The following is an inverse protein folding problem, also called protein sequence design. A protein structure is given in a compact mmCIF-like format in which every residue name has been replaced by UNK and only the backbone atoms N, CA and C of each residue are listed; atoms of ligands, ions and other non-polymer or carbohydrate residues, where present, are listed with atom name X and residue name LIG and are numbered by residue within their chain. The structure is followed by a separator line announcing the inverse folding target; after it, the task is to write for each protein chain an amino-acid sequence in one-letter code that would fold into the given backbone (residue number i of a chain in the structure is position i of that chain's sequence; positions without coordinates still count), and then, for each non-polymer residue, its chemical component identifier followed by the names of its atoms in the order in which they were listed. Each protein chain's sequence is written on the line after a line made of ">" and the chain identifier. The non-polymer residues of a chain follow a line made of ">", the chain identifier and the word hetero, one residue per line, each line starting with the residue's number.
data_IF_022567745938
#
_entry.id   IF_022567745938
#
_cell.length_a   1.000
_cell.length_b   1.000
_cell.length_c   1.000
_cell.angle_alpha   90.00
_cell.angle_beta   90.00
_cell.angle_gamma   90.00
#
_symmetry.space_group_name_H-M   'P 1'
#
loop_
_entity.id
_entity.type
_entity.pdbx_description
1 polymer ?
#
# COMPACT_ATOMS: atom_id res chain seq x y z
N UNK A 1 7.60 -10.67 -6.29
CA UNK A 1 6.42 -10.99 -5.86
C UNK A 1 5.08 -9.99 -6.74
N UNK A 2 4.29 -10.68 -7.36
CA UNK A 2 3.00 -9.83 -7.61
C UNK A 2 2.22 -9.54 -6.65
N UNK A 3 1.82 -8.22 -6.46
CA UNK A 3 1.01 -8.20 -5.19
C UNK A 3 -0.22 -7.10 -5.85
N UNK A 4 -1.51 -7.96 -5.79
CA UNK A 4 -3.22 -7.73 -6.58
C UNK A 4 -3.77 -7.45 -5.26
N UNK A 5 -4.44 -5.78 -5.21
CA UNK A 5 -5.68 -6.12 -4.77
C UNK A 5 -7.05 -5.20 -5.42
N UNK A 6 -8.06 -5.17 -5.37
CA UNK A 6 -9.09 -4.72 -5.89
C UNK A 6 -9.73 -3.98 -5.12
N UNK A 7 -10.32 -2.76 -5.64
CA UNK A 7 -11.25 -1.83 -5.02
C UNK A 7 -12.43 -1.73 -5.77
N UNK A 8 -13.42 -2.23 -4.85
CA UNK A 8 -15.03 -1.80 -5.69
C UNK A 8 -15.57 -0.80 -5.35
N UNK A 9 -15.74 -0.10 -6.33
CA UNK A 9 -16.12 1.46 -6.94
C UNK A 9 -17.40 1.16 -7.57
N UNK A 10 -18.86 1.75 -7.44
CA UNK A 10 -19.95 2.18 -8.28
C UNK A 10 -20.12 3.30 -9.06
N UNK A 11 -20.42 3.81 -10.27
CA UNK A 11 -20.69 5.22 -10.73
C UNK A 11 -20.81 6.27 -9.65
N UNK A 12 -21.12 6.30 -8.35
CA UNK A 12 -21.52 7.39 -7.57
C UNK A 12 -19.87 7.29 -6.50
N UNK A 13 -18.98 6.92 -6.75
CA UNK A 13 -18.00 6.37 -6.40
C UNK A 13 -16.54 7.42 -7.02
N UNK A 14 -15.44 7.33 -6.66
CA UNK A 14 -14.43 7.51 -7.18
C UNK A 14 -13.23 7.12 -5.71
N UNK A 15 -12.17 6.39 -6.46
CA UNK A 15 -11.18 5.75 -5.22
C UNK A 15 -9.67 6.33 -5.84
N UNK A 16 -9.10 6.91 -4.65
CA UNK A 16 -7.99 7.29 -4.76
C UNK A 16 -7.02 6.27 -3.32
N UNK A 17 -6.11 5.34 -4.34
CA UNK A 17 -5.21 4.47 -3.92
C UNK A 17 -3.86 4.25 -4.12
N UNK A 18 -2.72 4.30 -3.04
CA UNK A 18 -1.40 4.22 -3.31
C UNK A 18 -0.99 3.04 -2.67
N UNK A 19 0.05 2.58 -3.68
CA UNK A 19 1.27 1.34 -2.76
C UNK A 19 2.53 1.50 -2.47
N UNK A 20 2.75 2.10 -1.37
CA UNK A 20 4.30 2.32 -1.74
C UNK A 20 5.10 1.58 0.04
N UNK A 21 6.41 2.02 -0.75
CA UNK A 21 7.82 1.08 0.16
C UNK A 21 7.69 1.93 1.10
N UNK A 22 7.98 1.95 2.77
CA UNK A 22 8.78 2.33 3.64
C UNK A 22 9.91 2.17 3.65
N UNK A 23 10.89 3.53 3.70
CA UNK A 23 11.94 3.31 3.70
C UNK A 23 12.72 4.16 5.43
N UNK A 24 11.52 4.35 6.37
CA UNK A 24 12.12 4.55 8.08
C UNK A 24 11.34 5.97 8.10
N UNK A 25 11.70 6.62 8.98
CA UNK A 25 10.69 7.35 9.54
C UNK A 25 10.73 8.88 8.68
N UNK A 26 9.73 9.27 9.18
CA UNK A 26 9.54 11.10 7.88
C UNK A 26 8.77 11.76 9.69
N UNK A 27 9.38 12.57 10.10
CA UNK A 27 8.85 13.53 11.37
C UNK A 27 8.02 14.40 10.56
N UNK A 28 7.46 14.05 9.62
CA UNK A 28 6.10 15.28 9.39
C UNK A 28 4.74 14.39 9.30
N UNK A 29 4.88 13.00 8.33
CA UNK A 29 4.28 12.16 8.09
C UNK A 29 4.50 10.48 8.21
N UNK A 30 4.72 10.37 9.58
CA UNK A 30 5.08 9.41 10.12
C UNK A 30 6.28 8.42 9.47
N UNK A 31 6.10 8.08 7.93
CA UNK A 31 6.78 7.54 7.18
C UNK A 31 7.78 7.90 6.25
N UNK A 32 8.55 7.69 5.78
CA UNK A 32 9.31 8.12 4.53
C UNK A 32 9.19 7.12 3.48
N UNK A 33 8.44 7.41 2.22
CA UNK A 33 8.08 6.55 1.54
C UNK A 33 8.48 6.43 0.22
N UNK A 34 8.67 5.85 -0.64
CA UNK A 34 9.11 5.71 -1.91
C UNK A 34 7.48 5.01 -2.56
N UNK A 35 7.21 5.52 -3.66
CA UNK A 35 5.47 5.36 -3.81
C UNK A 35 5.65 4.04 -5.21
N UNK A 36 5.11 3.12 -4.98
CA UNK A 36 5.01 2.44 -6.39
C UNK A 36 4.37 2.53 -7.77
N UNK A 37 4.37 2.69 -8.49
CA UNK A 37 3.46 2.52 -9.29
C UNK A 37 2.72 0.79 -10.10
N UNK A 38 1.16 1.31 -10.02
CA UNK A 38 0.51 -0.03 -10.59
C UNK A 38 0.06 -0.31 -11.38
N UNK A 39 0.11 -1.19 -12.05
CA UNK A 39 -1.09 -1.06 -13.26
C UNK A 39 -1.96 -1.63 -13.07
N UNK A 40 -3.17 -0.54 -13.70
CA UNK A 40 -4.72 -0.93 -12.86
C UNK A 40 -5.50 -1.42 -14.58
N UNK A 41 -6.65 -1.96 -14.09
CA UNK A 41 -7.42 -2.56 -14.92
C UNK A 41 -8.75 -2.90 -14.95
N UNK A 42 -9.85 -2.08 -15.00
CA UNK A 42 -11.22 -1.87 -15.02
C UNK A 42 -11.62 -3.26 -15.54
N UNK A 43 -12.59 -3.81 -14.31
CA UNK A 43 -13.56 -4.87 -14.14
C UNK A 43 -14.80 -4.75 -14.19
N UNK A 44 -15.45 -3.87 -14.74
CA UNK A 44 -17.46 -3.68 -14.43
C UNK A 44 -16.90 -2.70 -12.74
N UNK A 45 -17.40 -3.51 -12.08
CA UNK A 45 -17.50 -2.91 -10.84
C UNK A 45 -16.19 -2.86 -10.00
N UNK A 46 -15.36 -3.26 -10.37
CA UNK A 46 -14.03 -3.18 -9.55
C UNK A 46 -12.79 -2.85 -10.55
N UNK A 47 -12.01 -2.22 -9.63
CA UNK A 47 -10.83 -2.41 -10.08
C UNK A 47 -9.73 -2.52 -9.83
N UNK A 48 -8.70 -3.51 -10.45
CA UNK A 48 -7.85 -4.34 -9.86
C UNK A 48 -6.40 -3.32 -10.16
N UNK A 49 -5.35 -3.45 -9.15
CA UNK A 49 -4.27 -3.02 -8.95
C UNK A 49 -3.24 -3.92 -9.10
N UNK A 50 -2.19 -3.76 -9.95
CA UNK A 50 -1.20 -4.88 -10.22
C UNK A 50 0.33 -4.28 -10.14
N UNK A 51 0.76 -4.35 -8.45
CA UNK A 51 2.24 -4.26 -8.65
C UNK A 51 3.34 -5.59 -8.69
N UNK A 52 4.47 -4.80 -9.33
CA UNK A 52 5.22 -6.18 -8.99
C UNK A 52 6.48 -5.49 -7.82
N UNK A 53 6.61 -6.36 -7.21
CA UNK A 53 7.11 -5.94 -5.68
C UNK A 53 8.71 -7.23 -6.23
N UNK A 54 10.17 -6.36 -6.33
CA UNK A 54 11.02 -7.24 -6.42
C UNK A 54 11.85 -7.57 -5.58
N UNK A 55 11.76 -6.77 -4.16
CA UNK A 55 12.80 -7.16 -3.17
C UNK A 55 11.88 -6.39 -1.88
N UNK A 56 12.63 -7.73 -1.05
CA UNK A 56 11.92 -7.66 0.33
C UNK A 56 11.87 -6.29 0.93
N UNK A 57 10.97 -5.69 1.75
CA UNK A 57 10.61 -4.88 2.10
C UNK A 57 9.40 -4.50 3.04
N UNK A 58 9.28 -3.47 3.62
CA UNK A 58 7.75 -3.14 4.60
C UNK A 58 7.06 -1.85 3.69
N UNK A 59 6.26 -2.25 3.85
CA UNK A 59 4.78 -1.66 2.67
C UNK A 59 3.56 -1.10 3.10
N UNK A 60 3.30 0.08 2.73
CA UNK A 60 1.73 0.74 2.65
C UNK A 60 0.56 0.83 2.10
N UNK A 61 -0.29 0.08 2.13
CA UNK A 61 -0.94 0.17 1.17
C UNK A 61 -2.39 0.98 2.15
N UNK A 62 -3.12 2.13 1.28
CA UNK A 62 -3.74 3.14 1.32
C UNK A 62 -5.04 3.23 0.40
N UNK A 63 -6.31 2.77 0.75
CA UNK A 63 -7.30 3.05 -0.18
C UNK A 63 -8.12 3.90 0.74
N UNK A 64 -8.50 4.96 -0.25
CA UNK A 64 -10.00 6.25 0.01
C UNK A 64 -10.53 6.14 -0.98
N UNK A 65 -12.16 6.10 -0.44
CA UNK A 65 -13.22 5.75 -1.46
C UNK A 65 -14.01 6.79 -1.21
N UNK A 66 -14.41 7.75 -2.18
CA UNK A 66 -14.86 9.07 -1.80
C UNK A 66 -16.55 9.40 -2.58
N UNK A 67 -17.31 9.89 -2.13
CA UNK A 67 -18.49 10.05 -2.98
C UNK A 67 -18.36 10.95 -4.38
N UNK A 68 -18.70 11.03 -5.47
CA UNK A 68 -18.92 11.56 -6.86
C UNK A 68 -19.45 13.28 -6.71
N UNK A 69 -20.60 12.71 -5.61
CA UNK A 69 -21.89 13.55 -6.06
C UNK A 69 -21.66 14.30 -4.67
N UNK A 70 -20.79 14.65 -3.36
CA UNK A 70 -20.60 15.20 -2.17
C UNK A 70 -18.86 15.59 -2.28
N UNK A 71 -18.50 14.84 -3.16
CA UNK A 71 -16.32 14.70 -2.82
C UNK A 71 -16.53 14.80 -1.16
N UNK A 72 -16.71 13.97 -0.37
CA UNK A 72 -16.66 13.25 1.23
C UNK A 72 -15.86 12.04 0.65
N UNK A 73 -15.27 12.00 2.12
CA UNK A 73 -14.24 10.97 2.05
C UNK A 73 -15.74 10.00 2.81
N UNK A 74 -16.30 8.83 2.23
CA UNK A 74 -17.29 7.53 2.39
C UNK A 74 -16.43 6.50 3.31
N UNK A 75 -14.89 6.17 2.87
CA UNK A 75 -14.32 4.87 3.88
C UNK A 75 -12.96 5.34 3.44
N UNK A 76 -11.79 5.04 4.13
CA UNK A 76 -10.67 4.86 4.24
C UNK A 76 -10.10 3.12 4.75
N UNK A 77 -9.21 2.46 3.89
CA UNK A 77 -8.22 1.51 4.63
C UNK A 77 -7.07 1.66 4.65
N UNK A 78 -6.22 1.43 5.51
CA UNK A 78 -4.76 1.33 5.60
C UNK A 78 -3.46 0.23 6.31
N UNK A 79 -3.18 -0.53 5.42
CA UNK A 79 -2.91 -1.65 5.99
C UNK A 79 -1.40 -1.49 5.89
N UNK A 80 -0.61 -2.23 6.82
CA UNK A 80 0.63 -2.09 6.56
C UNK A 80 1.38 -3.40 6.31
N UNK A 81 2.82 -3.95 5.08
CA UNK A 81 2.88 -4.99 5.25
C UNK A 81 4.33 -5.44 5.08
N UNK A 82 4.49 -6.73 5.36
CA UNK A 82 5.46 -6.93 5.07
C UNK A 82 5.89 -7.95 3.75
N UNK A 83 6.71 -7.77 3.06
CA UNK A 83 7.47 -9.01 2.04
C UNK A 83 8.71 -9.17 3.02
N UNK A 84 8.73 -10.92 2.43
CA UNK A 84 10.11 -11.20 3.45
C UNK A 84 10.57 -12.42 2.15
N UNK A 85 10.50 -11.75 0.93
CA UNK A 85 10.70 -12.67 -0.24
C UNK A 85 9.90 -13.80 -0.99
N UNK A 86 8.97 -14.44 0.44
CA UNK A 86 8.48 -15.34 -0.22
C UNK A 86 6.79 -15.33 -0.35
N UNK A 87 6.35 -14.75 0.57
CA UNK A 87 4.84 -14.21 0.85
C UNK A 87 5.15 -12.85 1.05
N UNK A 88 3.28 -11.86 1.24
CA UNK A 88 3.16 -10.51 1.58
C UNK A 88 2.10 -10.80 3.10
N UNK A 89 2.87 -10.49 3.80
CA UNK A 89 1.99 -10.61 5.17
C UNK A 89 1.68 -8.94 6.13
N UNK A 90 0.34 -9.15 6.14
CA UNK A 90 -0.47 -8.01 6.86
C UNK A 90 0.55 -7.98 8.11
N UNK A 91 1.41 -6.62 8.89
CA UNK A 91 1.68 -6.38 10.03
C UNK A 91 1.12 -5.14 10.52
N UNK A 92 1.19 -4.83 11.79
CA UNK A 92 1.12 -3.62 13.09
C UNK A 92 1.40 -2.80 12.50
N UNK A 93 0.71 -1.53 12.68
CA UNK A 93 1.79 -0.21 12.34
C UNK A 93 2.83 0.30 13.47
N UNK A 94 2.89 -0.39 14.12
CA UNK A 94 3.93 -0.26 15.54
C UNK A 94 5.55 -1.12 14.93
N UNK A 95 4.82 -2.20 14.28
CA UNK A 95 5.70 -3.01 13.74
C UNK A 95 6.92 -2.81 12.58
N UNK A 96 6.12 -1.65 11.73
CA UNK A 96 6.56 -0.86 10.75
C UNK A 96 8.07 -0.84 11.07
N UNK A 97 8.52 0.52 11.93
CA UNK A 97 9.92 0.91 11.69
C UNK A 97 10.99 -0.44 12.48
N UNK A 98 10.62 -1.43 13.35
CA UNK A 98 11.72 -2.27 13.59
C UNK A 98 11.80 -3.33 12.42
N UNK A 99 10.84 -3.38 11.46
CA UNK A 99 11.07 -4.56 10.60
C UNK A 99 11.74 -3.96 9.25
N UNK A 100 11.67 -2.51 9.11
CA UNK A 100 12.70 -1.80 8.53
C UNK A 100 13.93 -1.63 8.45
N UNK A 101 14.10 -1.11 10.08
CA UNK A 101 15.59 -1.74 10.55
C UNK A 101 16.16 -3.13 10.03
N UNK A 102 15.95 -4.40 10.53
CA UNK A 102 15.96 -5.75 10.78
C UNK A 102 16.75 -5.60 8.89
N UNK A 103 15.60 -5.31 8.18
CA UNK A 103 15.91 -5.42 6.44
C UNK A 103 17.24 -4.80 6.02
N UNK A 104 17.26 -3.50 6.72
CA UNK A 104 18.71 -3.11 6.56
C UNK A 104 19.67 -3.86 7.35
N UNK A 105 19.73 -4.17 8.61
CA UNK A 105 20.59 -4.77 9.08
C UNK A 105 21.26 -6.08 8.19
N UNK A 106 20.16 -6.96 8.02
CA UNK A 106 20.17 -7.73 7.03
C UNK A 106 21.23 -7.43 5.46
N UNK A 107 20.58 -6.48 5.11
CA UNK A 107 21.20 -6.43 3.85
C UNK A 107 22.83 -5.91 3.81
N UNK A 108 23.04 -5.20 4.85
CA UNK A 108 24.20 -4.88 4.76
C UNK A 108 25.37 -5.68 5.33
N UNK A 109 25.17 -7.04 5.45
CA UNK A 109 25.36 -8.02 5.50
C UNK A 109 26.25 -8.63 4.29
#
# INVERSE_FOLDING_TARGET
>A
MTYTYHVPFTDDTYVQTYFAEIKGICPKFGFKRTFLEANTHDFGEDRGYYLTIWNEGVFEQSIKIFSRITNELIRQEKKWLLYDGFCMNEIERREVLGFVEKIRELAAL
#
